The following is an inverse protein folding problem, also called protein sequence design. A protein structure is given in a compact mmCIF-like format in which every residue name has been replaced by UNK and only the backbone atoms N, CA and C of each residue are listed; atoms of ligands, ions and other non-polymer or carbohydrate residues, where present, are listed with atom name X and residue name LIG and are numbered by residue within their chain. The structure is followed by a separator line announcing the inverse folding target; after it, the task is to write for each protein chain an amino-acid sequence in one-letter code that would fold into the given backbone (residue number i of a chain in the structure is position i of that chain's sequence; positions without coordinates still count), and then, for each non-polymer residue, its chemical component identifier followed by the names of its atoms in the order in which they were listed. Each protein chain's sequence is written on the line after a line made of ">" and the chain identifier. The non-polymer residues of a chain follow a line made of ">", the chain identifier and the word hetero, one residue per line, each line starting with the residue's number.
data_IF_611913583407
#
_entry.id   IF_611913583407
#
_cell.length_a   1.000
_cell.length_b   1.000
_cell.length_c   1.000
_cell.angle_alpha   90.00
_cell.angle_beta   90.00
_cell.angle_gamma   90.00
#
_symmetry.space_group_name_H-M   'P 1'
#
loop_
_entity.id
_entity.type
_entity.pdbx_description
1 polymer ?
#
# COMPACT_ATOMS: atom_id res chain seq x y z
N UNK A 1 12.91 -9.75 -18.41
CA UNK A 1 12.49 -9.12 -18.40
C UNK A 1 11.42 -8.88 -19.46
N UNK A 2 12.05 -8.06 -20.26
CA UNK A 2 11.54 -7.45 -21.70
C UNK A 2 10.54 -8.05 -23.02
N UNK A 3 10.83 -9.09 -23.00
CA UNK A 3 10.25 -10.43 -23.48
C UNK A 3 8.91 -11.19 -22.46
N UNK A 4 9.05 -11.34 -21.08
CA UNK A 4 7.69 -11.92 -20.46
C UNK A 4 7.10 -11.25 -19.84
N UNK A 5 7.42 -9.60 -20.02
CA UNK A 5 6.37 -8.82 -19.59
C UNK A 5 6.95 -7.15 -20.63
N UNK A 6 6.66 -7.68 -21.92
CA UNK A 6 6.38 -6.25 -22.73
C UNK A 6 5.51 -4.85 -22.20
N UNK A 7 6.13 -3.57 -22.50
CA UNK A 7 5.65 -2.89 -22.23
C UNK A 7 5.68 -2.53 -20.53
N UNK A 8 6.00 -3.32 -19.81
CA UNK A 8 5.53 -2.87 -18.21
C UNK A 8 6.66 -2.45 -17.42
N UNK A 9 8.05 -2.70 -18.49
CA UNK A 9 9.65 -1.74 -17.67
C UNK A 9 9.98 -1.34 -19.10
N UNK A 10 11.31 -0.43 -18.41
CA UNK A 10 12.25 0.59 -19.51
C UNK A 10 13.03 0.20 -18.85
N UNK A 11 13.96 -0.19 -18.96
CA UNK A 11 15.72 -0.62 -19.03
C UNK A 11 16.22 1.00 -19.38
N UNK A 12 16.88 1.60 -17.97
CA UNK A 12 17.55 3.20 -18.39
C UNK A 12 19.24 2.56 -17.74
N UNK A 13 19.97 3.41 -18.71
CA UNK A 13 21.38 3.33 -18.07
C UNK A 13 21.34 4.63 -16.56
N UNK A 14 22.12 4.57 -15.69
CA UNK A 14 21.95 5.05 -15.03
C UNK A 14 23.06 5.96 -14.92
N UNK A 15 23.96 5.60 -15.74
CA UNK A 15 25.39 7.04 -16.27
C UNK A 15 24.52 7.72 -17.03
N UNK A 16 23.55 7.42 -18.10
CA UNK A 16 22.24 8.82 -18.44
C UNK A 16 21.83 9.48 -17.60
N UNK A 17 22.38 10.10 -16.77
CA UNK A 17 21.36 11.18 -15.94
C UNK A 17 20.38 11.70 -16.68
N UNK A 18 20.29 12.40 -17.66
CA UNK A 18 19.28 12.81 -18.53
C UNK A 18 17.59 12.06 -18.94
N UNK A 19 18.35 10.89 -18.74
CA UNK A 19 17.32 10.00 -19.56
C UNK A 19 16.81 9.52 -17.69
N UNK A 20 17.37 9.38 -17.12
CA UNK A 20 17.00 9.33 -15.72
C UNK A 20 15.99 10.20 -14.84
N UNK A 21 16.08 11.27 -15.09
CA UNK A 21 15.72 12.57 -14.90
C UNK A 21 14.43 12.52 -15.87
N UNK A 22 14.26 12.31 -17.42
CA UNK A 22 13.58 12.70 -17.67
C UNK A 22 12.62 11.34 -17.82
N UNK A 23 12.46 10.13 -17.20
CA UNK A 23 12.13 8.76 -16.57
C UNK A 23 11.43 9.19 -15.24
N UNK A 24 11.79 10.05 -14.68
CA UNK A 24 11.82 10.47 -12.89
C UNK A 24 10.76 11.57 -12.60
N UNK A 25 10.50 12.46 -13.75
CA UNK A 25 9.87 13.65 -14.04
C UNK A 25 8.17 13.24 -13.69
N UNK A 26 7.89 12.28 -14.40
CA UNK A 26 6.63 12.41 -13.76
C UNK A 26 6.03 11.16 -12.22
N UNK A 27 7.76 11.21 -11.42
CA UNK A 27 7.44 11.10 -10.03
C UNK A 27 8.42 11.90 -8.99
N UNK A 28 8.05 13.15 -9.59
CA UNK A 28 9.34 14.26 -9.03
C UNK A 28 8.86 14.65 -7.73
N UNK A 29 7.37 14.08 -6.47
CA UNK A 29 6.87 14.07 -5.43
C UNK A 29 7.25 13.09 -4.54
N UNK A 30 8.23 12.18 -5.48
CA UNK A 30 8.77 11.13 -4.59
C UNK A 30 9.99 11.04 -3.64
N UNK A 31 10.25 10.57 -2.72
CA UNK A 31 11.50 11.02 -1.76
C UNK A 31 12.12 9.41 -2.34
N UNK A 32 12.56 9.47 -3.45
CA UNK A 32 13.79 8.14 -4.10
C UNK A 32 15.11 8.89 -3.54
N UNK A 33 15.58 8.29 -2.67
CA UNK A 33 17.10 8.41 -2.03
C UNK A 33 17.97 8.42 -3.64
N UNK A 34 18.58 9.53 -4.44
CA UNK A 34 19.06 8.81 -5.67
C UNK A 34 20.97 8.46 -5.75
N UNK A 35 20.96 8.21 -4.54
CA UNK A 35 22.33 7.00 -3.86
C UNK A 35 21.91 5.94 -3.86
N UNK A 36 20.90 5.50 -3.43
CA UNK A 36 20.33 4.17 -3.77
C UNK A 36 19.89 4.03 -5.06
N UNK A 37 19.12 4.72 -5.88
CA UNK A 37 18.82 4.58 -7.23
C UNK A 37 19.93 4.24 -8.04
N UNK A 38 20.89 4.90 -8.20
CA UNK A 38 22.26 5.15 -9.13
C UNK A 38 23.37 4.55 -8.43
N UNK A 39 23.45 3.41 -8.12
CA UNK A 39 24.71 2.83 -7.46
C UNK A 39 25.62 2.02 -8.80
N UNK A 40 26.67 1.62 -8.73
CA UNK A 40 27.60 1.27 -9.31
C UNK A 40 27.61 -0.42 -9.34
N UNK A 41 26.87 -1.03 -10.43
CA UNK A 41 26.97 -2.07 -10.66
C UNK A 41 25.38 -2.99 -9.55
N UNK A 42 24.64 -1.70 -9.37
CA UNK A 42 22.92 -2.10 -8.75
C UNK A 42 22.13 -2.30 -9.71
N UNK A 43 21.10 -3.11 -9.69
CA UNK A 43 19.97 -3.12 -10.08
C UNK A 43 18.79 -2.49 -9.43
N UNK A 44 18.14 -1.25 -9.84
CA UNK A 44 17.31 -0.46 -8.90
C UNK A 44 15.52 -0.56 -9.68
N UNK A 45 14.35 -0.60 -9.47
CA UNK A 45 13.05 -0.65 -10.12
C UNK A 45 12.56 0.74 -9.46
N UNK A 46 11.99 1.50 -10.18
CA UNK A 46 11.29 2.39 -9.69
C UNK A 46 9.58 2.18 -10.49
N UNK A 47 8.49 1.98 -9.63
CA UNK A 47 7.22 1.67 -10.14
C UNK A 47 6.60 3.06 -10.34
N UNK A 48 5.67 2.94 -11.17
CA UNK A 48 4.79 4.25 -11.45
C UNK A 48 3.56 4.35 -10.52
N UNK A 49 3.43 3.64 -9.51
CA UNK A 49 2.66 4.09 -8.04
C UNK A 49 3.93 4.97 -7.09
N UNK A 50 5.28 4.77 -7.79
CA UNK A 50 6.36 5.71 -6.82
C UNK A 50 6.98 4.80 -5.80
N UNK A 51 6.45 3.65 -5.72
CA UNK A 51 7.78 2.69 -4.88
C UNK A 51 9.02 2.08 -5.72
N UNK A 52 9.94 1.79 -4.79
CA UNK A 52 11.28 2.07 -4.75
C UNK A 52 11.67 0.51 -4.98
N UNK A 53 12.28 -0.12 -5.17
CA UNK A 53 12.97 -1.00 -4.83
C UNK A 53 14.45 -1.47 -5.22
N UNK A 54 14.93 -1.55 -4.09
CA UNK A 54 16.86 -2.03 -3.59
C UNK A 54 17.06 -2.44 -2.79
N UNK A 55 18.15 -3.95 -3.09
CA UNK A 55 18.66 -3.87 -3.87
C UNK A 55 17.93 -5.38 -4.96
N UNK A 56 17.87 -5.00 -6.41
CA UNK A 56 16.68 -5.79 -6.90
C UNK A 56 17.89 -7.13 -7.42
N UNK A 57 19.10 -7.37 -7.36
CA UNK A 57 19.98 -8.19 -7.77
C UNK A 57 20.00 -9.08 -6.72
N UNK A 58 19.71 -9.09 -5.56
CA UNK A 58 19.94 -9.58 -4.42
C UNK A 58 18.31 -10.32 -4.22
N UNK A 59 17.24 -9.81 -4.60
CA UNK A 59 16.27 -10.32 -4.30
C UNK A 59 15.10 -10.03 -5.50
N UNK A 60 15.58 -10.57 -6.27
CA UNK A 60 14.37 -10.68 -7.83
C UNK A 60 13.30 -10.77 -8.35
N UNK A 61 12.82 -12.27 -6.63
CA UNK A 61 11.87 -12.17 -6.86
C UNK A 61 10.21 -11.00 -6.64
N UNK A 62 11.13 -10.37 -5.69
CA UNK A 62 10.20 -9.03 -5.26
C UNK A 62 9.56 -8.05 -6.59
N UNK A 63 10.90 -8.34 -7.68
CA UNK A 63 10.82 -7.53 -8.94
C UNK A 63 9.34 -8.20 -10.12
N UNK A 64 9.52 -9.05 -10.00
CA UNK A 64 9.15 -10.53 -10.44
C UNK A 64 7.59 -10.64 -9.97
N UNK A 65 7.51 -10.88 -8.46
CA UNK A 65 6.28 -11.04 -8.29
C UNK A 65 5.18 -9.78 -8.46
N UNK A 66 5.91 -8.16 -8.16
CA UNK A 66 5.54 -6.96 -8.60
C UNK A 66 4.57 -6.97 -10.04
N UNK A 67 5.97 -7.68 -11.04
CA UNK A 67 5.64 -7.23 -12.64
C UNK A 67 4.61 -8.19 -12.78
N UNK A 68 4.39 -9.36 -12.18
CA UNK A 68 3.11 -10.46 -11.92
C UNK A 68 1.91 -10.16 -11.88
N UNK A 69 1.48 -9.15 -10.42
CA UNK A 69 1.27 -8.95 -9.83
C UNK A 69 0.18 -7.91 -10.84
N UNK A 70 0.72 -6.40 -11.20
CA UNK A 70 0.55 -5.92 -12.17
C UNK A 70 0.00 -6.23 -13.32
N UNK A 71 0.46 -7.35 -13.99
CA UNK A 71 0.10 -7.85 -14.84
C UNK A 71 -1.53 -8.63 -15.03
N UNK A 72 -1.68 -9.41 -13.73
CA UNK A 72 -2.65 -10.37 -13.49
C UNK A 72 -3.70 -9.35 -12.56
N UNK A 73 -3.78 -8.26 -11.98
CA UNK A 73 -4.56 -7.62 -11.17
C UNK A 73 -5.37 -6.97 -12.38
N UNK A 74 -6.37 -7.35 -12.05
CA UNK A 74 -7.69 -6.32 -12.87
C UNK A 74 -8.12 -5.39 -12.13
N UNK A 75 -8.33 -3.90 -12.24
CA UNK A 75 -8.95 -2.66 -11.37
C UNK A 75 -10.27 -3.77 -11.35
N UNK A 76 -10.54 -2.97 -10.05
CA UNK A 76 -12.52 -3.77 -10.29
C UNK A 76 -13.29 -2.94 -11.29
N UNK A 77 -14.20 -3.33 -11.97
CA UNK A 77 -14.84 -2.59 -12.24
C UNK A 77 -15.92 -1.77 -11.93
N UNK A 78 -16.28 -0.71 -12.39
CA UNK A 78 -17.41 0.97 -12.18
C UNK A 78 -18.06 -0.18 -10.84
N UNK A 79 -18.88 -0.64 -11.80
CA UNK A 79 -20.39 -1.27 -11.41
C UNK A 79 -19.85 -1.99 -9.30
N UNK A 80 -18.86 -3.19 -9.83
CA UNK A 80 -18.51 -3.53 -8.26
C UNK A 80 -17.85 -2.35 -7.54
N UNK A 81 -17.52 -1.31 -8.03
CA UNK A 81 -16.96 -0.47 -6.95
C UNK A 81 -18.05 0.25 -6.69
N UNK A 82 -19.32 0.90 -7.27
CA UNK A 82 -20.43 1.21 -6.60
C UNK A 82 -21.22 0.27 -5.77
N UNK A 83 -21.69 -0.86 -6.34
CA UNK A 83 -22.21 -2.39 -5.23
C UNK A 83 -21.15 -2.24 -3.91
N UNK A 84 -20.00 -1.93 -3.71
CA UNK A 84 -19.04 -1.93 -2.80
C UNK A 84 -19.72 -0.90 -2.01
N UNK A 85 -19.86 0.61 -2.70
CA UNK A 85 -19.66 1.76 -1.69
C UNK A 85 -21.02 1.85 -1.29
N UNK A 86 -21.98 1.38 -2.11
CA UNK A 86 -23.62 0.87 -1.06
C UNK A 86 -24.36 -0.02 -0.35
N UNK A 87 -23.14 -1.05 -0.27
CA UNK A 87 -23.54 -2.07 0.66
C UNK A 87 -22.83 -2.55 1.68
N UNK A 88 -21.51 -2.11 1.60
CA UNK A 88 -20.94 -1.41 2.62
C UNK A 88 -20.08 -0.90 3.40
N UNK A 89 -19.57 0.19 1.92
CA UNK A 89 -18.73 1.04 2.55
C UNK A 89 -20.23 2.47 2.97
N UNK A 90 -20.70 3.25 2.65
CA UNK A 90 -21.90 3.98 2.62
C UNK A 90 -22.51 3.85 4.24
N UNK A 91 -22.97 2.22 4.60
CA UNK A 91 -23.69 1.99 5.70
C UNK A 91 -22.38 2.55 6.97
N UNK A 92 -21.53 1.21 6.86
CA UNK A 92 -20.51 1.67 8.14
C UNK A 92 -20.23 3.06 7.91
N UNK A 93 -20.35 3.87 7.41
CA UNK A 93 -20.04 5.42 7.15
C UNK A 93 -20.57 5.91 8.36
N UNK A 94 -22.09 5.53 8.04
CA UNK A 94 -23.56 6.19 8.51
C UNK A 94 -23.37 5.91 10.05
N UNK A 95 -22.87 4.82 10.11
CA UNK A 95 -22.95 4.27 11.73
C UNK A 95 -21.76 4.85 12.28
N UNK A 96 -20.50 4.89 11.87
CA UNK A 96 -19.17 6.25 12.65
C UNK A 96 -19.75 7.27 12.80
N UNK A 97 -20.32 7.71 11.48
CA UNK A 97 -20.96 9.29 11.51
C UNK A 97 -22.32 9.35 13.38
N UNK A 98 -22.53 8.29 13.29
CA UNK A 98 -24.40 8.34 14.20
C UNK A 98 -23.19 8.02 15.48
N UNK A 99 -22.33 7.06 15.73
CA UNK A 99 -21.61 7.11 16.58
C UNK A 99 -20.54 8.73 17.28
N UNK A 100 -19.80 9.19 16.33
CA UNK A 100 -18.93 10.08 16.63
C UNK A 100 -20.40 11.47 17.10
N UNK A 101 -21.77 11.54 16.81
CA UNK A 101 -22.66 12.50 17.10
C UNK A 101 -22.69 11.92 18.53
N UNK A 102 -22.95 10.49 18.89
CA UNK A 102 -22.90 10.40 20.39
C UNK A 102 -21.97 10.60 21.55
N UNK A 103 -20.81 11.33 20.93
CA UNK A 103 -19.90 11.66 22.03
C UNK A 103 -18.98 10.54 22.32
N UNK A 104 -18.07 11.19 23.35
CA UNK A 104 -17.40 9.93 24.03
C UNK A 104 -17.78 8.91 24.65
N UNK A 105 -16.75 7.81 24.46
CA UNK A 105 -16.93 6.42 24.81
C UNK A 105 -17.67 5.57 23.45
N UNK A 106 -17.91 6.31 22.13
CA UNK A 106 -18.39 5.46 20.96
C UNK A 106 -17.41 5.28 20.28
N UNK A 107 -15.96 5.16 20.26
CA UNK A 107 -14.63 4.77 19.63
C UNK A 107 -15.09 3.88 18.92
N UNK A 108 -15.13 2.58 19.61
CA UNK A 108 -15.33 1.31 18.81
C UNK A 108 -16.67 1.00 18.19
N UNK A 109 -16.94 2.21 17.57
CA UNK A 109 -18.52 1.78 16.88
C UNK A 109 -18.77 0.45 16.12
N UNK A 110 -17.87 0.42 15.96
CA UNK A 110 -17.84 -1.25 14.83
C UNK A 110 -17.75 -2.68 15.69
N UNK A 111 -18.04 -2.29 16.81
CA UNK A 111 -18.51 -3.24 17.79
C UNK A 111 -19.99 -3.28 17.76
N UNK A 112 -20.62 -2.77 17.51
CA UNK A 112 -22.30 -2.15 17.27
C UNK A 112 -22.42 -3.74 16.64
N UNK A 113 -23.77 -4.22 17.09
CA UNK A 113 -24.23 -5.41 16.35
C UNK A 113 -24.66 -5.02 15.11
N UNK A 114 -25.37 -3.82 14.80
CA UNK A 114 -25.17 -3.30 13.22
C UNK A 114 -24.01 -3.04 12.29
N UNK A 115 -22.96 -2.82 12.74
CA UNK A 115 -21.69 -2.74 12.07
C UNK A 115 -21.50 -3.81 11.87
N UNK A 116 -21.08 -5.13 12.90
CA UNK A 116 -20.62 -6.51 13.14
C UNK A 116 -21.68 -7.09 11.83
N UNK A 117 -22.74 -6.59 11.55
CA UNK A 117 -23.43 -7.59 10.88
C UNK A 117 -23.27 -7.24 9.10
N UNK A 118 -22.89 -5.88 9.23
CA UNK A 118 -22.42 -5.40 7.87
C UNK A 118 -20.98 -6.23 7.49
N UNK A 119 -20.05 -6.19 8.35
CA UNK A 119 -18.76 -6.45 8.49
C UNK A 119 -18.67 -8.07 7.64
N UNK A 120 -19.66 -8.75 8.61
CA UNK A 120 -19.46 -10.30 9.01
C UNK A 120 -20.17 -10.54 7.16
N UNK A 121 -21.11 -9.99 6.44
CA UNK A 121 -21.46 -10.11 5.38
C UNK A 121 -20.22 -9.88 4.16
N UNK A 122 -19.91 -8.49 4.72
CA UNK A 122 -18.51 -8.44 3.63
C UNK A 122 -17.61 -9.01 3.23
N UNK A 123 -17.27 -10.07 4.74
CA UNK A 123 -16.15 -10.96 4.67
C UNK A 123 -16.53 -12.09 4.18
N UNK A 124 -17.57 -12.52 4.22
CA UNK A 124 -18.69 -13.45 3.59
C UNK A 124 -18.22 -13.53 2.60
N UNK A 125 -18.90 -12.27 1.85
CA UNK A 125 -19.12 -12.46 0.09
C UNK A 125 -17.98 -11.56 -0.86
N UNK A 126 -17.68 -10.91 -0.21
CA UNK A 126 -15.94 -10.14 -0.52
C UNK A 126 -14.56 -10.92 -0.30
N UNK A 127 -14.55 -11.38 1.03
CA UNK A 127 -13.55 -11.99 1.47
C UNK A 127 -12.34 -10.79 2.27
N UNK A 128 -12.85 -9.54 1.98
CA UNK A 128 -12.17 -8.31 3.10
C UNK A 128 -13.49 -7.30 3.39
N UNK A 129 -13.45 -6.75 4.47
CA UNK A 129 -13.85 -5.75 4.92
C UNK A 129 -12.89 -4.05 5.17
N UNK A 130 -13.43 -3.02 4.86
CA UNK A 130 -12.96 -1.73 5.36
C UNK A 130 -13.28 -1.10 6.40
N UNK A 131 -13.10 -0.89 7.82
CA UNK A 131 -13.52 0.12 9.08
C UNK A 131 -12.81 0.91 9.02
N UNK A 132 -12.90 2.25 9.02
CA UNK A 132 -12.21 3.50 8.93
C UNK A 132 -12.54 3.83 10.53
N UNK A 133 -11.48 4.29 11.07
CA UNK A 133 -11.55 4.84 12.68
C UNK A 133 -11.45 3.49 13.59
N UNK A 134 -10.73 2.32 13.03
CA UNK A 134 -10.83 1.32 13.75
C UNK A 134 -10.10 1.64 14.88
N UNK A 135 -8.68 2.00 14.98
CA UNK A 135 -7.83 2.74 16.43
C UNK A 135 -8.04 4.28 16.65
N UNK A 136 -8.32 4.67 17.54
CA UNK A 136 -7.90 6.07 17.93
C UNK A 136 -6.78 6.66 17.98
N UNK A 137 -6.92 7.70 16.75
CA UNK A 137 -5.25 8.23 16.91
C UNK A 137 -4.49 7.96 17.78
N UNK A 138 -4.66 8.34 18.96
CA UNK A 138 -3.50 8.53 19.94
C UNK A 138 -2.92 6.88 20.38
N UNK A 139 -3.71 5.37 19.45
CA UNK A 139 -3.37 4.49 19.54
C UNK A 139 -2.60 4.20 18.66
N UNK A 140 -2.33 4.77 17.04
CA UNK A 140 -2.19 4.91 15.86
C UNK A 140 -0.83 5.66 16.15
N UNK A 141 -0.37 6.44 16.77
CA UNK A 141 0.71 8.02 17.43
C UNK A 141 1.45 6.45 18.42
N UNK A 142 1.23 6.33 19.13
CA UNK A 142 1.67 4.94 20.09
C UNK A 142 2.66 3.82 19.16
N UNK A 143 1.42 3.50 18.44
CA UNK A 143 2.08 2.01 17.04
C UNK A 143 3.56 2.91 16.70
N UNK A 144 2.74 4.45 15.97
CA UNK A 144 4.05 4.98 15.41
C UNK A 144 5.55 4.65 15.63
N UNK A 145 5.46 5.87 16.84
CA UNK A 145 6.37 5.54 17.52
C UNK A 145 7.12 4.74 17.99
N UNK A 146 6.74 3.28 18.67
CA UNK A 146 6.91 2.09 19.38
C UNK A 146 8.02 1.47 17.86
N UNK A 147 7.80 1.47 16.47
CA UNK A 147 7.46 0.95 15.12
C UNK A 147 9.17 1.77 15.33
N UNK A 148 9.05 3.17 15.08
CA UNK A 148 10.35 3.85 15.04
C UNK A 148 11.49 3.37 15.55
N UNK A 149 11.52 3.39 17.40
CA UNK A 149 11.97 2.72 17.95
C UNK A 149 12.50 1.53 18.13
N UNK A 150 12.08 0.59 17.38
CA UNK A 150 12.38 -0.86 17.28
C UNK A 150 13.22 -0.61 15.80
N UNK A 151 13.20 0.08 14.89
CA UNK A 151 13.68 0.01 13.77
C UNK A 151 15.17 0.97 14.13
N UNK A 152 15.32 2.03 14.93
CA UNK A 152 16.60 2.51 15.31
C UNK A 152 17.11 1.62 16.15
N UNK A 153 16.37 0.73 17.33
CA UNK A 153 17.35 -0.11 17.67
C UNK A 153 17.82 -1.67 17.08
N UNK A 154 17.50 -1.85 15.95
CA UNK A 154 17.89 -2.67 14.78
C UNK A 154 16.78 -4.06 15.53
N UNK A 155 15.74 -3.72 16.48
CA UNK A 155 15.16 -4.85 16.78
C UNK A 155 14.22 -5.06 15.47
N UNK A 156 13.51 -4.37 14.83
CA UNK A 156 12.32 -4.66 13.41
C UNK A 156 13.10 -5.49 12.49
N UNK A 157 12.76 -6.76 12.86
CA UNK A 157 13.23 -7.87 11.99
C UNK A 157 12.24 -7.19 10.45
N UNK A 158 12.82 -7.21 9.35
CA UNK A 158 12.10 -7.20 8.30
C UNK A 158 11.37 -8.84 7.61
N UNK A 159 10.17 -9.08 7.56
CA UNK A 159 9.73 -10.39 7.42
C UNK A 159 10.27 -11.02 6.00
N UNK A 160 11.46 -10.76 5.45
CA UNK A 160 12.29 -11.08 4.17
C UNK A 160 13.21 -11.53 4.78
N UNK A 161 14.12 -11.76 5.92
CA UNK A 161 15.48 -12.09 6.36
C UNK A 161 15.61 -13.63 6.29
N UNK A 162 14.60 -14.42 5.13
CA UNK A 162 14.91 -15.97 5.14
C UNK A 162 15.60 -16.44 3.79
#
# INVERSE_FOLDING_TARGET
>A
LDRAFPGFCRFLDSRLTSQVEHALAGCAELPVPRGRLSRPGGISAVLPSGIFIDPIEMHPKILLYELRYRRSVVPPLLADTERYEREYIAPLRRLREEAEERGPGSERWWLSEEALAVITRALERELFCLVDGFLPQSEIDFLVDAAQRLQEDGQLDRGNSV
#
